data_IF_688117572384
#
_entry.id   IF_688117572384
#
_cell.length_a   1.000
_cell.length_b   1.000
_cell.length_c   1.000
_cell.angle_alpha   90.00
_cell.angle_beta   90.00
_cell.angle_gamma   90.00
#
_symmetry.space_group_name_H-M   'P 1'
#
loop_
_entity.id
_entity.type
_entity.pdbx_description
1 polymer ?
#
# COMPACT_ATOMS: atom_id res chain seq x y z
N UNK A 1 8.74 -15.73 -8.90
CA UNK A 1 8.16 -14.19 -9.07
C UNK A 1 8.19 -13.18 -7.68
N UNK A 2 9.45 -12.08 -7.77
CA UNK A 2 9.35 -11.32 -6.76
C UNK A 2 7.80 -10.98 -6.48
N UNK A 3 7.45 -11.02 -4.91
CA UNK A 3 6.69 -11.09 -4.45
C UNK A 3 6.11 -9.14 -4.80
N UNK A 4 4.76 -8.86 -5.56
CA UNK A 4 4.93 -7.37 -5.36
C UNK A 4 4.63 -6.37 -4.48
N UNK A 5 4.00 -7.20 -3.29
CA UNK A 5 3.42 -6.72 -2.07
C UNK A 5 3.61 -7.81 -1.44
N UNK A 6 3.77 -7.82 -0.05
CA UNK A 6 4.13 -8.45 0.95
C UNK A 6 2.87 -9.41 1.24
N UNK A 7 2.52 -10.78 1.36
CA UNK A 7 1.20 -11.26 1.58
C UNK A 7 0.78 -10.88 3.15
N UNK A 8 1.32 -10.28 4.27
CA UNK A 8 0.90 -9.21 5.45
C UNK A 8 0.79 -8.07 5.21
N UNK A 9 0.64 -7.74 3.81
CA UNK A 9 -0.30 -6.62 3.67
C UNK A 9 -1.46 -6.08 3.82
N UNK A 10 -2.47 -5.59 4.09
CA UNK A 10 -3.80 -5.15 4.05
C UNK A 10 -4.15 -4.87 2.89
N UNK A 11 -3.46 -4.30 1.97
CA UNK A 11 -3.80 -4.22 0.72
C UNK A 11 -3.74 -5.84 -0.19
N UNK A 12 -2.76 -6.40 -0.01
CA UNK A 12 -2.55 -7.87 -0.53
C UNK A 12 -4.19 -8.72 0.30
N UNK A 13 -4.39 -8.79 1.02
CA UNK A 13 -5.27 -8.86 2.30
C UNK A 13 -6.74 -8.94 1.45
N UNK A 14 -7.24 -7.76 1.16
CA UNK A 14 -7.84 -6.99 0.20
C UNK A 14 -8.41 -7.79 -0.97
N UNK A 15 -7.01 -7.45 -2.08
CA UNK A 15 -7.04 -7.99 -3.13
C UNK A 15 -7.39 -9.22 -3.15
N UNK A 16 -6.94 -10.31 -2.52
CA UNK A 16 -6.88 -11.48 -2.45
C UNK A 16 -8.55 -12.36 -1.58
N UNK A 17 -9.34 -11.78 -0.94
CA UNK A 17 -10.26 -11.50 0.18
C UNK A 17 -11.44 -11.14 -0.74
N UNK A 18 -11.00 -10.47 -2.17
CA UNK A 18 -12.06 -10.27 -3.79
C UNK A 18 -12.96 -9.44 -2.00
N UNK A 19 -12.59 -8.10 -1.85
CA UNK A 19 -13.16 -7.37 -0.92
C UNK A 19 -13.91 -6.36 -2.00
N UNK A 20 -14.62 -5.37 -1.71
CA UNK A 20 -15.10 -4.25 -2.66
C UNK A 20 -13.87 -3.27 -3.03
N UNK A 21 -13.95 -2.78 -4.57
CA UNK A 21 -13.24 -1.88 -5.18
C UNK A 21 -12.77 -0.96 -4.17
N UNK A 22 -13.80 0.11 -3.99
CA UNK A 22 -13.72 1.24 -2.65
C UNK A 22 -12.56 1.22 -1.77
N UNK A 23 -12.73 0.19 -1.08
CA UNK A 23 -11.47 -0.11 0.02
C UNK A 23 -10.45 -0.52 -0.35
N UNK A 24 -10.08 -1.40 -1.50
CA UNK A 24 -9.20 -1.49 -2.39
C UNK A 24 -8.42 -0.35 -2.63
N UNK A 25 -9.14 0.61 -3.14
CA UNK A 25 -8.78 2.00 -3.45
C UNK A 25 -8.30 2.57 -2.71
N UNK A 26 -8.78 2.98 -1.88
CA UNK A 26 -8.22 3.46 -0.17
C UNK A 26 -7.27 2.83 0.26
N UNK A 27 -6.89 1.62 0.39
CA UNK A 27 -6.01 1.33 1.19
C UNK A 27 -4.70 1.60 0.08
N UNK A 28 -4.95 0.95 -0.97
CA UNK A 28 -3.81 1.30 -1.94
C UNK A 28 -3.25 2.48 -1.91
N UNK A 29 -4.14 3.34 -1.81
CA UNK A 29 -3.71 4.78 -2.25
C UNK A 29 -2.86 5.62 -0.38
N UNK A 30 -3.96 4.84 0.50
CA UNK A 30 -3.09 5.14 2.00
C UNK A 30 -1.93 5.03 1.90
N UNK A 31 -1.14 3.35 1.42
CA UNK A 31 -0.37 3.03 1.80
C UNK A 31 0.93 3.48 0.89
N UNK A 32 0.30 3.90 0.19
CA UNK A 32 0.97 4.89 -1.70
C UNK A 32 1.48 5.69 -0.77
N UNK A 33 0.72 6.52 -0.14
CA UNK A 33 0.92 8.46 0.30
C UNK A 33 1.92 7.81 1.40
N UNK A 34 2.08 6.60 2.10
CA UNK A 34 3.06 6.36 3.33
C UNK A 34 3.96 5.89 2.87
N UNK A 35 4.47 5.21 1.86
CA UNK A 35 5.57 5.26 0.70
C UNK A 35 6.36 6.25 0.41
N UNK A 36 5.41 7.09 0.05
CA UNK A 36 5.86 8.75 -0.81
C UNK A 36 6.07 9.05 0.15
N UNK A 37 5.73 9.45 1.37
CA UNK A 37 6.89 10.34 2.62
C UNK A 37 6.45 9.57 4.06
N UNK A 38 7.62 8.83 4.46
CA UNK A 38 7.57 7.65 5.75
C UNK A 38 7.27 9.09 6.92
N UNK A 39 7.68 10.45 7.30
CA UNK A 39 7.61 11.07 8.09
C UNK A 39 6.73 11.41 8.34
N UNK A 40 6.32 12.14 7.37
CA UNK A 40 4.87 12.55 7.39
C UNK A 40 3.82 12.20 8.13
N UNK A 41 2.91 12.88 9.29
CA UNK A 41 1.86 12.74 10.18
C UNK A 41 0.46 12.65 9.11
N UNK A 42 -0.23 11.78 9.21
CA UNK A 42 -1.20 11.85 8.74
C UNK A 42 -2.36 12.23 9.67
N UNK A 43 -3.44 12.25 9.22
CA UNK A 43 -4.98 12.60 10.20
C UNK A 43 -4.99 11.90 11.65
N UNK A 44 -4.45 10.54 11.38
CA UNK A 44 -4.78 9.80 12.32
C UNK A 44 -3.55 10.17 13.64
N UNK A 45 -2.52 10.97 13.37
CA UNK A 45 -1.46 11.46 14.26
C UNK A 45 -0.32 10.65 13.61
N UNK A 46 -0.87 9.59 13.37
CA UNK A 46 1.02 8.26 13.01
C UNK A 46 1.58 8.87 11.64
N UNK A 47 2.75 8.72 12.10
CA UNK A 47 3.34 8.67 10.54
C UNK A 47 3.30 7.62 9.84
N UNK A 48 3.53 8.03 8.52
CA UNK A 48 3.66 7.08 7.29
C UNK A 48 4.60 5.60 7.66
N UNK A 49 5.37 6.02 8.16
CA UNK A 49 6.25 4.89 9.00
C UNK A 49 4.85 3.57 9.99
N UNK A 50 4.76 4.24 10.90
CA UNK A 50 3.93 3.80 11.55
C UNK A 50 2.60 3.02 10.87
N UNK A 51 1.83 3.96 10.58
CA UNK A 51 0.99 3.10 9.43
C UNK A 51 1.06 1.82 8.30
N UNK A 52 2.40 2.01 7.81
CA UNK A 52 2.98 1.11 7.32
C UNK A 52 2.91 -0.27 7.76
N UNK A 53 3.84 -0.32 9.12
CA UNK A 53 3.63 -0.82 9.97
C UNK A 53 2.49 -1.73 10.43
N UNK A 54 1.80 -1.76 10.96
CA UNK A 54 0.38 -1.87 11.20
C UNK A 54 -0.73 -2.35 9.80
N UNK A 55 -0.23 -1.83 8.73
CA UNK A 55 -0.88 -2.43 7.65
C UNK A 55 0.28 -3.71 6.88
N UNK A 56 1.13 -4.02 7.57
CA UNK A 56 1.74 -5.23 7.35
C UNK A 56 3.09 -5.21 6.53
N UNK A 57 3.61 -4.15 6.31
CA UNK A 57 4.86 -3.69 5.99
C UNK A 57 6.16 -3.99 6.45
N UNK A 58 6.04 -4.33 7.78
CA UNK A 58 7.15 -4.39 8.84
C UNK A 58 8.15 -4.68 8.37
N UNK A 59 8.26 -6.39 8.02
CA UNK A 59 9.56 -7.04 7.80
C UNK A 59 9.97 -6.14 5.96
N UNK A 60 9.18 -5.53 5.56
CA UNK A 60 9.82 -5.08 4.08
C UNK A 60 10.55 -3.94 4.81
N UNK A 61 10.00 -2.73 5.30
CA UNK A 61 10.57 -1.67 5.98
C UNK A 61 12.28 -1.79 6.69
N UNK A 62 12.32 -2.77 6.53
CA UNK A 62 13.75 -3.20 7.73
C UNK A 62 14.78 -2.62 6.58
N UNK A 63 14.51 -3.34 5.34
CA UNK A 63 15.93 -3.92 4.19
C UNK A 63 15.48 -3.03 3.15
N UNK A 64 14.61 -2.08 3.33
CA UNK A 64 14.17 -1.66 1.93
C UNK A 64 15.49 0.02 1.40
N UNK A 65 15.29 -0.41 0.19
CA UNK A 65 15.97 0.74 -0.64
C UNK A 65 15.56 1.47 -1.21
N UNK A 66 15.97 2.58 -1.77
CA UNK A 66 15.46 3.76 -2.37
C UNK A 66 14.56 3.24 -3.98
N UNK A 67 15.19 2.21 -4.38
CA UNK A 67 14.83 1.51 -6.02
C UNK A 67 13.26 0.74 -4.88
N UNK A 68 13.70 0.17 -4.05
CA UNK A 68 12.00 -0.96 -3.61
C UNK A 68 11.32 -0.28 -3.33
N UNK A 69 11.26 1.07 -2.38
CA UNK A 69 10.16 2.15 -2.32
C UNK A 69 9.95 2.85 -3.65
N UNK A 70 10.36 3.08 -4.68
CA UNK A 70 10.24 3.40 -5.84
C UNK A 70 9.28 2.23 -6.82
N UNK A 71 9.88 1.01 -6.96
CA UNK A 71 8.82 -0.06 -7.15
C UNK A 71 7.77 -0.06 -6.08
N UNK A 72 7.77 -0.13 -4.83
CA UNK A 72 6.11 -0.21 -4.65
C UNK A 72 4.99 0.41 -4.50
N UNK A 73 5.96 1.83 -4.95
CA UNK A 73 4.83 2.66 -5.07
C UNK A 73 4.43 2.62 -6.09
N UNK A 74 4.86 2.87 -7.38
CA UNK A 74 4.28 2.22 -8.46
C UNK A 74 3.28 1.32 -8.84
N UNK A 75 3.44 -0.01 -7.94
CA UNK A 75 2.40 -1.09 -7.74
C UNK A 75 1.21 -0.99 -6.88
N UNK A 76 1.30 -0.05 -6.08
CA UNK A 76 -0.06 0.65 -5.00
C UNK A 76 -0.62 1.59 -6.17
N UNK A 77 0.03 2.19 -6.80
CA UNK A 77 -0.43 3.16 -7.83
C UNK A 77 -1.35 2.60 -8.98
N UNK A 78 -0.32 1.08 -9.47
CA UNK A 78 -1.18 0.70 -10.76
C UNK A 78 -2.17 0.06 -9.99
N UNK A 79 -2.67 -0.49 -8.31
CA UNK A 79 -3.71 -1.24 -8.19
C UNK A 79 -4.42 -0.13 -7.70
N UNK A 80 -4.74 0.63 -7.49
CA UNK A 80 -5.64 2.14 -7.24
C UNK A 80 -6.10 2.75 -8.83
N UNK A 81 -5.45 3.02 -9.34
CA UNK A 81 -5.91 3.17 -10.34
C UNK A 81 -6.84 1.96 -11.85
N UNK A 82 -6.41 1.05 -11.71
CA UNK A 82 -7.32 -0.21 -12.00
C UNK A 82 -8.53 -0.43 -10.97
N UNK A 83 -8.20 -1.06 -9.88
CA UNK A 83 -9.18 -0.81 -9.23
C UNK A 83 -10.87 0.18 -9.07
N UNK A 84 -10.10 1.34 -9.98
CA UNK A 84 -10.72 2.57 -9.44
C UNK A 84 -11.69 2.54 -11.30
N UNK A 85 -10.68 1.97 -11.75
CA UNK A 85 -11.58 1.70 -13.52
C UNK A 85 -12.45 0.70 -13.16
N UNK A 86 -11.96 -0.38 -12.20
CA UNK A 86 -13.16 -1.43 -12.39
C UNK A 86 -14.40 -1.15 -11.17
N UNK A 87 -14.28 -0.47 -10.67
CA UNK A 87 -15.06 0.03 -9.73
C UNK A 87 -16.34 1.09 -10.61
N UNK A 88 -16.21 1.66 -11.39
CA UNK A 88 -17.10 2.60 -12.23
C UNK A 88 -17.46 1.88 -13.68
N UNK A 89 -17.19 0.58 -13.98
CA UNK A 89 -17.70 -0.33 -14.89
C UNK A 89 -19.13 -1.16 -14.34
#
# INVERSE_FOLDING_TARGET
>A
MADQLPEASKAFQLITASVDYPSIIEQAREDFYCFADLEKERESGMTGLATLKENGYGSWLNDMEEEDRLRICGVLQMIADLAQELDQE
#
